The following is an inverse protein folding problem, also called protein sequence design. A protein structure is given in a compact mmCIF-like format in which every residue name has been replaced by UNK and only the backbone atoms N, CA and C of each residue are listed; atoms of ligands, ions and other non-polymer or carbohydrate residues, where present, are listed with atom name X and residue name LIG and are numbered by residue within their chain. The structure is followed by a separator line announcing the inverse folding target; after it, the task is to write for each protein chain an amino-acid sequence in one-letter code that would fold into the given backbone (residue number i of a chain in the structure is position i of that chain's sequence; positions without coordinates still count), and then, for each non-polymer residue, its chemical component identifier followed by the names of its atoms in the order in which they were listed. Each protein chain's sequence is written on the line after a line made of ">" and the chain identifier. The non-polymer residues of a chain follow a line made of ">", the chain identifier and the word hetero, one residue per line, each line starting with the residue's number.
data_IF_558375591198
#
_entry.id   IF_558375591198
#
_cell.length_a   1.000
_cell.length_b   1.000
_cell.length_c   1.000
_cell.angle_alpha   90.00
_cell.angle_beta   90.00
_cell.angle_gamma   90.00
#
_symmetry.space_group_name_H-M   'P 1'
#
loop_
_entity.id
_entity.type
_entity.pdbx_description
1 polymer ?
#
# COMPACT_ATOMS: atom_id res chain seq x y z
N UNK A 1 4.87 -1.33 -4.66
CA UNK A 1 3.23 -1.28 -3.37
C UNK A 1 3.63 -2.45 -2.62
N UNK A 2 3.43 -3.66 -3.04
CA UNK A 2 3.30 -4.98 -2.36
C UNK A 2 4.01 -4.75 -1.12
N UNK A 3 5.56 -4.81 -1.65
CA UNK A 3 6.59 -4.63 -0.37
C UNK A 3 6.25 -3.46 0.89
N UNK A 4 5.90 -2.42 0.57
CA UNK A 4 5.86 -1.39 1.76
C UNK A 4 4.84 -1.62 2.28
N UNK A 5 3.08 -1.94 1.23
CA UNK A 5 2.50 -2.94 2.26
C UNK A 5 2.32 -3.73 3.14
N UNK A 6 3.21 -4.89 2.80
CA UNK A 6 3.55 -6.19 3.57
C UNK A 6 4.23 -5.64 4.63
N UNK A 7 5.51 -4.97 4.63
CA UNK A 7 5.90 -4.32 5.92
C UNK A 7 5.09 -3.18 7.19
N UNK A 8 4.16 -3.50 6.21
CA UNK A 8 3.74 -2.06 7.39
C UNK A 8 2.24 -3.15 8.12
N UNK A 9 2.05 -4.40 6.97
CA UNK A 9 1.54 -5.40 8.02
C UNK A 9 2.24 -6.06 9.16
N UNK A 10 3.11 -6.63 8.76
CA UNK A 10 3.96 -7.44 9.49
C UNK A 10 4.73 -6.71 11.02
N UNK A 11 5.14 -5.34 10.83
CA UNK A 11 5.75 -4.67 11.66
C UNK A 11 5.24 -3.58 12.31
N UNK A 12 4.02 -2.61 12.03
CA UNK A 12 3.43 -1.92 12.67
C UNK A 12 3.14 -1.75 14.17
N UNK A 13 2.33 -3.30 14.79
CA UNK A 13 2.01 -3.13 16.35
C UNK A 13 3.52 -3.53 16.65
N UNK A 14 4.82 -3.96 15.98
CA UNK A 14 5.61 -4.06 16.90
C UNK A 14 6.72 -2.64 16.80
N UNK A 15 6.39 -1.86 15.76
CA UNK A 15 7.06 -0.50 15.76
C UNK A 15 6.18 0.45 16.82
N UNK A 16 5.17 -0.39 16.97
CA UNK A 16 3.96 0.75 18.00
C UNK A 16 4.53 0.26 19.58
N UNK A 17 4.37 -0.87 19.55
CA UNK A 17 4.97 -1.16 20.92
C UNK A 17 6.33 -0.69 21.41
N UNK A 18 7.66 -0.67 20.26
CA UNK A 18 8.68 0.08 20.90
C UNK A 18 8.73 1.40 21.10
N UNK A 19 7.54 1.88 20.76
CA UNK A 19 7.43 3.39 21.07
C UNK A 19 6.41 3.43 21.86
N UNK A 20 6.16 2.48 22.89
CA UNK A 20 5.50 2.31 24.12
C UNK A 20 4.01 1.95 24.04
N UNK A 21 3.12 1.52 23.38
CA UNK A 21 2.19 1.86 22.91
C UNK A 21 1.73 0.63 23.42
N UNK A 22 0.51 0.68 23.83
CA UNK A 22 -0.45 -0.13 24.61
C UNK A 22 -1.11 -1.28 23.41
N UNK A 23 -1.47 -2.34 23.87
CA UNK A 23 -2.46 -2.97 22.75
C UNK A 23 -3.58 -2.26 22.66
N UNK A 24 -4.36 -1.70 23.54
CA UNK A 24 -5.45 -0.98 23.08
C UNK A 24 -5.20 0.00 21.79
N UNK A 25 -4.05 0.67 22.01
CA UNK A 25 -3.82 1.81 20.80
C UNK A 25 -3.44 1.10 19.46
N UNK A 26 -3.10 0.03 19.64
CA UNK A 26 -2.53 -0.65 18.28
C UNK A 26 -3.78 -1.30 17.99
N UNK A 27 -4.89 -1.63 18.83
CA UNK A 27 -6.02 -2.58 17.84
C UNK A 27 -6.87 -0.99 17.26
N UNK A 28 -6.64 0.28 18.18
CA UNK A 28 -7.02 1.32 17.25
C UNK A 28 -6.66 1.88 16.06
N UNK A 29 -5.45 1.96 15.94
CA UNK A 29 -4.45 1.89 14.65
C UNK A 29 -5.00 1.29 13.57
N UNK A 30 -5.25 -0.28 14.19
CA UNK A 30 -6.22 -0.90 12.81
C UNK A 30 -7.52 -0.87 12.73
N UNK A 31 -8.34 -0.33 13.77
CA UNK A 31 -9.67 -0.14 13.89
C UNK A 31 -9.94 1.25 12.59
N UNK A 32 -8.67 2.27 12.54
CA UNK A 32 -9.17 3.38 12.40
C UNK A 32 -8.36 2.99 10.36
N UNK A 33 -7.70 1.92 10.16
CA UNK A 33 -7.59 1.54 8.96
C UNK A 33 -8.85 1.14 8.70
N UNK A 34 -8.97 -0.05 9.59
CA UNK A 34 -10.19 -0.61 8.37
C UNK A 34 -11.32 0.36 8.15
N UNK A 35 -11.61 0.69 8.86
CA UNK A 35 -12.90 1.70 8.90
C UNK A 35 -12.79 3.11 7.85
N UNK A 36 -11.36 3.48 7.97
CA UNK A 36 -10.94 4.37 6.39
C UNK A 36 -11.87 3.95 5.16
N UNK A 37 -11.45 2.60 5.19
CA UNK A 37 -11.59 1.85 3.35
C UNK A 37 -13.07 1.75 3.15
N UNK A 38 -13.94 1.43 4.47
CA UNK A 38 -15.39 1.11 3.62
C UNK A 38 -15.82 2.64 3.11
N UNK A 39 -15.26 3.51 3.49
CA UNK A 39 -16.70 4.83 2.38
C UNK A 39 -15.65 5.00 1.10
N UNK A 40 -14.22 4.78 1.07
CA UNK A 40 -13.30 4.53 -0.11
C UNK A 40 -13.87 3.31 -0.92
N UNK A 41 -13.95 2.43 -0.41
CA UNK A 41 -14.71 1.05 -1.32
C UNK A 41 -16.39 1.50 -2.07
N UNK A 42 -16.99 1.73 -1.12
CA UNK A 42 -18.10 2.13 -1.44
C UNK A 42 -17.82 3.53 -2.43
N UNK A 43 -17.33 4.49 -2.64
CA UNK A 43 -16.99 5.30 -3.26
C UNK A 43 -16.36 5.24 -4.80
N UNK A 44 -15.40 4.72 -4.53
CA UNK A 44 -14.75 3.62 -5.66
C UNK A 44 -15.65 2.47 -6.38
N UNK A 45 -16.29 1.81 -5.79
CA UNK A 45 -17.69 1.22 -6.44
C UNK A 45 -18.35 1.74 -7.83
N UNK A 46 -18.89 2.91 -7.25
CA UNK A 46 -20.01 3.65 -7.37
C UNK A 46 -19.20 4.76 -8.60
N UNK A 47 -18.18 5.20 -8.13
CA UNK A 47 -17.24 6.39 -8.81
C UNK A 47 -16.19 5.85 -10.05
N UNK A 48 -15.28 5.05 -9.61
CA UNK A 48 -14.02 4.28 -10.17
C UNK A 48 -14.14 4.07 -11.36
N UNK A 49 -14.86 3.67 -11.69
CA UNK A 49 -15.07 3.36 -13.79
C UNK A 49 -14.76 4.66 -14.58
N UNK A 50 -15.22 6.06 -13.95
CA UNK A 50 -15.02 7.06 -14.00
C UNK A 50 -13.30 7.51 -14.49
N UNK A 51 -12.62 7.12 -13.47
CA UNK A 51 -11.20 7.37 -13.62
C UNK A 51 -10.71 6.15 -14.41
N UNK A 52 -9.12 6.68 -14.79
CA UNK A 52 -8.15 5.73 -15.33
C UNK A 52 -7.32 5.47 -14.34
N UNK A 53 -6.90 3.74 -14.91
CA UNK A 53 -6.40 3.00 -13.63
C UNK A 53 -5.09 3.29 -13.02
N UNK A 54 -4.28 3.63 -14.00
CA UNK A 54 -2.94 4.40 -13.91
C UNK A 54 -2.65 5.65 -12.97
N UNK A 55 -3.33 6.38 -13.78
CA UNK A 55 -3.58 7.87 -12.65
C UNK A 55 -3.78 7.25 -11.17
N UNK A 56 -4.81 6.52 -11.00
CA UNK A 56 -5.26 6.61 -9.86
C UNK A 56 -4.29 5.58 -9.02
N UNK A 57 -3.37 4.14 -9.75
CA UNK A 57 -2.23 3.97 -8.79
C UNK A 57 -0.80 4.94 -8.82
N UNK A 58 -0.94 5.79 -9.30
CA UNK A 58 -0.09 7.00 -9.30
C UNK A 58 -0.11 7.86 -8.11
N UNK A 59 -1.18 8.10 -8.06
CA UNK A 59 -1.51 8.93 -6.83
C UNK A 59 -1.56 7.33 -5.44
N UNK A 60 -2.81 6.43 -5.34
CA UNK A 60 -2.05 5.55 -4.23
C UNK A 60 -0.73 5.46 -4.24
N UNK A 61 0.35 5.12 -5.17
CA UNK A 61 1.64 5.42 -4.59
C UNK A 61 2.31 6.29 -3.84
N UNK A 62 1.61 7.55 -4.59
CA UNK A 62 2.49 8.47 -3.81
C UNK A 62 2.24 8.38 -2.46
N UNK A 63 0.67 8.58 -2.12
CA UNK A 63 0.27 8.55 -1.09
C UNK A 63 0.74 7.02 -0.22
N UNK A 64 0.99 6.08 -0.39
CA UNK A 64 1.80 5.27 0.35
C UNK A 64 3.90 5.70 0.82
N UNK A 65 3.90 6.86 -0.26
CA UNK A 65 5.13 6.93 0.00
C UNK A 65 5.03 7.95 0.79
N UNK A 66 4.33 8.98 1.37
CA UNK A 66 4.08 10.35 2.22
C UNK A 66 3.59 9.54 3.65
N UNK A 67 2.64 8.56 3.38
CA UNK A 67 2.64 7.95 4.20
C UNK A 67 3.43 7.25 5.60
N UNK A 68 4.25 6.44 4.63
CA UNK A 68 5.00 5.67 5.68
C UNK A 68 6.61 6.55 5.57
N UNK A 69 6.56 7.64 4.99
CA UNK A 69 7.93 8.41 5.52
C UNK A 69 7.15 9.37 6.90
N UNK A 70 5.84 9.43 7.02
CA UNK A 70 5.36 10.37 8.14
C UNK A 70 5.48 9.33 8.92
N UNK A 71 4.77 7.96 9.13
CA UNK A 71 5.15 7.05 10.13
C UNK A 71 6.77 6.93 10.56
N UNK A 72 7.78 7.04 9.52
CA UNK A 72 8.77 7.31 10.20
C UNK A 72 9.89 8.04 10.68
N UNK A 73 8.88 9.28 11.19
CA UNK A 73 9.33 10.31 11.32
C UNK A 73 8.45 10.55 13.29
N UNK A 74 7.69 10.17 12.68
CA UNK A 74 6.33 10.18 14.19
C UNK A 74 7.26 9.37 15.41
N UNK A 75 7.35 9.82 16.69
CA UNK A 75 8.12 9.22 17.95
C UNK A 75 6.40 8.49 19.10
N UNK A 76 5.56 9.63 18.60
CA UNK A 76 4.27 9.27 19.60
C UNK A 76 3.63 8.06 18.85
N UNK A 77 3.20 7.14 19.42
CA UNK A 77 2.13 6.26 18.66
C UNK A 77 0.97 6.25 18.48
N UNK A 78 0.30 7.40 19.68
CA UNK A 78 -0.79 8.04 19.09
C UNK A 78 -0.96 8.75 17.86
N UNK A 79 -0.14 9.28 16.91
CA UNK A 79 -0.29 10.17 15.66
C UNK A 79 -0.03 9.01 14.73
N UNK A 80 0.10 7.25 15.06
CA UNK A 80 -0.12 6.57 13.94
C UNK A 80 -1.60 6.82 14.00
N UNK A 81 -2.32 6.84 14.52
CA UNK A 81 -4.06 6.10 14.36
C UNK A 81 -4.31 7.36 12.92
N UNK A 82 -3.64 8.31 13.23
CA UNK A 82 -4.72 9.01 12.14
C UNK A 82 -4.03 8.87 10.58
N UNK A 83 -2.55 8.57 11.16
CA UNK A 83 -2.27 8.30 9.75
C UNK A 83 -2.20 7.02 9.08
N UNK A 84 -3.34 6.44 10.15
CA UNK A 84 -3.48 4.56 9.42
C UNK A 84 -5.10 5.43 8.83
N UNK A 85 -5.84 5.99 8.65
CA UNK A 85 -6.99 6.73 8.44
C UNK A 85 -6.20 6.85 6.79
N UNK A 86 -4.85 6.96 6.25
CA UNK A 86 -4.73 7.09 5.23
C UNK A 86 -4.71 5.72 4.29
N UNK A 87 -4.70 4.80 4.63
CA UNK A 87 -5.10 3.53 4.51
C UNK A 87 -5.87 3.52 3.28
N UNK A 88 -7.07 4.10 3.54
CA UNK A 88 -7.88 4.22 2.45
C UNK A 88 -7.90 4.47 1.26
N UNK A 89 -6.91 5.66 0.85
CA UNK A 89 -5.99 5.96 0.00
C UNK A 89 -4.51 5.56 -0.35
N UNK A 90 -4.19 4.70 0.73
CA UNK A 90 -3.16 4.30 -0.13
C UNK A 90 -2.98 2.83 -0.70
N UNK A 91 -3.60 1.87 0.25
CA UNK A 91 -4.47 0.05 -0.19
C UNK A 91 -6.10 0.06 -1.31
N UNK A 92 -6.91 1.00 -0.26
CA UNK A 92 -7.88 1.06 -0.64
C UNK A 92 -8.12 1.19 -2.24
N UNK A 93 -7.67 2.67 -2.81
CA UNK A 93 -7.70 2.69 -4.14
C UNK A 93 -6.86 1.69 -5.01
N UNK A 94 -5.23 1.70 -4.21
CA UNK A 94 -4.96 0.23 -4.96
C UNK A 94 -5.56 -0.89 -5.50
N UNK A 95 -5.76 -1.48 -4.05
CA UNK A 95 -6.74 -2.98 -4.34
C UNK A 95 -7.97 -2.38 -5.49
N UNK A 96 -8.63 -1.96 -5.21
CA UNK A 96 -10.11 -2.17 -6.55
C UNK A 96 -9.14 -1.66 -7.65
N UNK A 97 -8.38 -0.66 -8.16
CA UNK A 97 -7.98 -0.40 -9.21
C UNK A 97 -6.91 -1.32 -9.49
N UNK A 98 -6.32 -2.06 -9.25
CA UNK A 98 -5.23 -3.10 -9.53
C UNK A 98 -6.00 -4.51 -9.76
N UNK A 99 -7.11 -4.76 -9.22
CA UNK A 99 -7.65 -5.51 -9.59
C UNK A 99 -9.04 -5.48 -11.03
N UNK A 100 -9.62 -4.05 -11.10
CA UNK A 100 -9.64 -3.80 -12.79
C UNK A 100 -9.26 -3.83 -13.43
N UNK A 101 -7.85 -3.30 -13.02
CA UNK A 101 -6.77 -3.07 -14.70
C UNK A 101 -6.29 -4.66 -15.01
N UNK A 102 -6.42 -5.79 -13.84
CA UNK A 102 -6.04 -6.86 -14.31
C UNK A 102 -7.17 -7.21 -15.11
N UNK A 103 -8.09 -7.27 -14.57
CA UNK A 103 -9.52 -7.81 -15.17
C UNK A 103 -9.87 -7.06 -16.98
N UNK A 104 -8.86 -5.68 -16.91
CA UNK A 104 -9.31 -5.53 -18.34
C UNK A 104 -8.01 -6.01 -19.23
N UNK A 105 -6.82 -6.39 -18.53
CA UNK A 105 -5.74 -6.72 -19.49
C UNK A 105 -5.63 -8.19 -19.92
N UNK A 106 -6.76 -8.83 -18.94
CA UNK A 106 -6.39 -10.48 -19.11
C UNK A 106 -7.85 -10.62 -19.61
N UNK A 107 -7.36 -11.58 -21.23
CA UNK A 107 -8.96 -12.35 -21.76
C UNK A 107 -9.53 -12.97 -20.57
N UNK A 108 -11.23 -13.04 -20.62
CA UNK A 108 -12.48 -13.40 -20.06
C UNK A 108 -11.65 -14.65 -19.66
N UNK A 109 -11.43 -15.75 -20.49
CA UNK A 109 -10.81 -17.21 -20.01
C UNK A 109 -9.83 -16.96 -19.05
N UNK A 110 -9.19 -16.45 -18.47
CA UNK A 110 -7.92 -16.46 -18.04
C UNK A 110 -7.93 -15.23 -17.09
N UNK A 111 -8.91 -14.78 -16.24
CA UNK A 111 -9.03 -13.52 -15.49
C UNK A 111 -9.34 -14.45 -13.93
N UNK A 112 -9.22 -15.48 -13.53
CA UNK A 112 -9.71 -16.51 -12.83
C UNK A 112 -7.97 -16.92 -12.27
N UNK A 113 -7.17 -17.21 -13.16
CA UNK A 113 -5.51 -17.63 -13.34
C UNK A 113 -4.76 -15.78 -13.30
N UNK A 114 -5.17 -15.01 -13.44
CA UNK A 114 -4.54 -13.56 -13.45
C UNK A 114 -4.85 -13.27 -11.62
N UNK A 115 -6.09 -13.31 -11.65
CA UNK A 115 -6.36 -13.21 -10.05
C UNK A 115 -5.62 -14.14 -9.06
N UNK A 116 -5.26 -15.71 -9.52
CA UNK A 116 -4.89 -16.18 -8.60
C UNK A 116 -2.73 -15.17 -8.83
N UNK A 117 -2.02 -15.10 -9.90
CA UNK A 117 -0.86 -14.88 -10.10
C UNK A 117 -0.64 -13.07 -9.31
N UNK A 118 -1.63 -12.73 -9.15
CA UNK A 118 -1.78 -11.36 -8.45
C UNK A 118 -1.85 -11.41 -7.21
N UNK A 119 -2.59 -12.54 -6.41
CA UNK A 119 -2.97 -12.88 -5.00
C UNK A 119 -1.24 -13.43 -4.91
N UNK A 120 -0.79 -14.36 -5.74
CA UNK A 120 0.80 -14.97 -5.04
C UNK A 120 1.67 -13.49 -4.80
N UNK A 121 1.34 -12.92 -5.83
CA UNK A 121 2.81 -11.86 -5.91
C UNK A 121 2.15 -10.61 -4.71
N UNK A 122 1.45 -10.83 -4.05
CA UNK A 122 0.74 -9.28 -2.98
C UNK A 122 1.09 -10.18 -2.21
N UNK A 123 0.86 -11.55 -1.76
CA UNK A 123 0.52 -12.24 -0.48
C UNK A 123 2.16 -12.97 -0.01
N UNK A 124 2.25 -13.66 -0.84
CA UNK A 124 3.88 -14.54 -0.74
C UNK A 124 4.77 -13.76 -1.13
N UNK A 125 5.07 -13.51 -2.27
CA UNK A 125 6.30 -13.22 -2.74
C UNK A 125 7.08 -11.96 -1.62
N UNK A 126 5.58 -10.21 -1.98
CA UNK A 126 6.22 -9.21 -1.27
C UNK A 126 5.90 -9.89 0.58
N UNK A 127 5.13 -10.86 1.06
CA UNK A 127 5.18 -11.12 2.56
C UNK A 127 6.96 -11.57 2.98
N UNK A 128 7.09 -12.78 1.75
CA UNK A 128 8.30 -13.25 2.36
C UNK A 128 9.92 -12.10 2.05
N UNK A 129 9.36 -11.24 1.21
CA UNK A 129 10.62 -10.45 1.13
C UNK A 129 10.71 -9.42 1.81
N UNK A 130 9.40 -9.05 2.52
CA UNK A 130 9.02 -8.02 3.39
C UNK A 130 9.46 -8.49 4.61
N UNK A 131 8.79 -10.07 5.07
CA UNK A 131 9.40 -10.60 6.11
C UNK A 131 11.06 -10.32 6.42
N UNK A 132 11.76 -11.36 5.49
CA UNK A 132 13.29 -11.50 5.36
C UNK A 132 14.06 -10.04 5.57
N UNK A 133 13.52 -9.32 4.50
CA UNK A 133 14.23 -7.81 4.28
C UNK A 133 13.81 -7.36 5.41
N UNK A 134 12.53 -7.01 5.36
CA UNK A 134 11.95 -5.83 6.65
C UNK A 134 12.56 -6.56 7.85
N UNK A 135 12.32 -7.70 8.49
CA UNK A 135 13.19 -8.22 9.68
C UNK A 135 14.63 -7.64 9.64
N UNK A 136 14.97 -8.35 8.74
CA UNK A 136 16.72 -7.41 8.98
C UNK A 136 16.82 -6.31 8.96
N UNK A 137 16.63 -5.53 8.33
CA UNK A 137 16.25 -4.06 8.30
C UNK A 137 15.99 -3.60 9.67
N UNK A 138 14.40 -4.17 10.40
CA UNK A 138 13.93 -3.55 11.42
C UNK A 138 15.15 -4.02 12.43
N UNK A 139 15.67 -5.39 12.78
CA UNK A 139 16.51 -5.59 13.76
C UNK A 139 17.85 -5.05 13.64
N UNK A 140 18.73 -4.44 12.84
CA UNK A 140 19.97 -3.53 12.10
C UNK A 140 19.61 -2.49 12.44
N UNK A 141 18.13 -1.63 11.84
CA UNK A 141 18.47 -0.03 11.93
C UNK A 141 17.07 0.73 12.32
N UNK A 142 16.53 -0.02 12.87
CA UNK A 142 15.30 0.15 13.50
C UNK A 142 13.76 0.50 12.16
N UNK A 143 12.86 0.43 13.19
CA UNK A 143 11.84 0.98 12.56
C UNK A 143 11.80 1.82 11.63
N UNK A 144 12.23 3.33 12.23
CA UNK A 144 12.57 4.57 10.97
C UNK A 144 12.74 4.03 10.18
N UNK A 145 13.79 3.15 9.96
CA UNK A 145 14.98 2.92 8.65
C UNK A 145 14.03 2.30 7.53
N UNK A 146 13.19 1.04 7.93
CA UNK A 146 12.36 0.09 7.88
C UNK A 146 11.49 1.27 6.97
N UNK A 147 10.62 2.33 7.26
CA UNK A 147 9.34 2.63 6.91
C UNK A 147 10.14 3.82 5.95
N UNK A 148 11.43 4.39 6.12
CA UNK A 148 11.70 5.23 4.81
C UNK A 148 12.14 4.12 3.66
N UNK A 149 12.45 2.97 3.80
CA UNK A 149 12.62 1.95 2.49
C UNK A 149 11.42 1.30 2.24
N UNK A 150 10.15 1.23 2.53
CA UNK A 150 8.84 1.06 2.50
C UNK A 150 8.52 3.02 1.35
N UNK A 151 9.07 3.64 2.53
CA UNK A 151 8.49 4.73 1.89
C UNK A 151 9.25 5.27 0.38
N UNK A 152 10.50 5.05 0.13
CA UNK A 152 11.14 4.98 -1.32
C UNK A 152 10.61 4.17 -2.09
N UNK A 153 10.43 2.44 -2.17
CA UNK A 153 9.11 1.53 -3.26
C UNK A 153 8.02 1.93 -3.39
N UNK A 154 7.64 3.04 -2.49
CA UNK A 154 6.39 3.63 -2.86
C UNK A 154 6.49 4.65 -3.65
N UNK A 155 7.32 5.71 -3.77
CA UNK A 155 8.25 6.29 -4.79
C UNK A 155 8.46 5.93 -6.13
N UNK A 156 9.14 4.55 -6.03
CA UNK A 156 9.44 4.08 -7.53
C UNK A 156 8.50 3.38 -8.05
N UNK A 157 7.45 2.86 -7.58
CA UNK A 157 6.20 2.61 -7.57
C UNK A 157 5.23 3.66 -8.62
N UNK A 158 5.33 4.54 -7.86
CA UNK A 158 4.92 6.32 -8.58
C UNK A 158 5.50 6.58 -9.64
N UNK A 159 6.62 6.45 -9.47
CA UNK A 159 7.48 6.90 -11.04
C UNK A 159 7.38 5.89 -11.92
N UNK A 160 7.07 4.74 -12.20
CA UNK A 160 6.41 3.35 -12.81
C UNK A 160 5.31 3.61 -13.21
N UNK A 161 4.73 4.42 -12.26
CA UNK A 161 3.17 4.27 -12.91
C UNK A 161 3.32 5.17 -13.94
N UNK A 162 3.56 6.33 -13.36
CA UNK A 162 3.84 7.88 -14.12
C UNK A 162 4.41 7.29 -15.65
N UNK A 163 5.68 6.54 -15.81
CA UNK A 163 6.41 6.35 -16.79
C UNK A 163 4.91 5.47 -18.23
N UNK A 164 4.92 4.67 -17.26
CA UNK A 164 3.83 3.73 -17.99
C UNK A 164 2.85 4.23 -18.48
N UNK A 165 2.09 5.16 -18.01
CA UNK A 165 0.87 5.97 -18.58
C UNK A 165 1.23 7.10 -19.49
N UNK A 166 2.86 7.72 -19.42
CA UNK A 166 3.70 8.32 -20.62
C UNK A 166 3.43 7.30 -21.83
N UNK A 167 4.53 6.09 -21.74
CA UNK A 167 4.44 5.69 -22.64
C UNK A 167 3.19 4.98 -23.46
N UNK A 168 1.98 4.52 -23.27
CA UNK A 168 0.79 4.21 -23.29
C UNK A 168 0.40 5.52 -23.83
N UNK A 169 0.27 6.81 -23.62
CA UNK A 169 -0.38 7.90 -24.08
C UNK A 169 0.15 8.25 -25.43
N UNK A 170 1.67 7.97 -25.43
CA UNK A 170 2.92 8.46 -26.34
C UNK A 170 2.36 7.36 -27.57
N UNK A 171 1.74 5.88 -27.68
CA UNK A 171 1.26 5.11 -28.59
C UNK A 171 -0.10 5.20 -29.45
N UNK A 172 -0.78 5.76 -28.28
CA UNK A 172 -1.84 6.34 -28.50
C UNK A 172 -2.30 7.64 -29.74
N UNK A 173 -1.38 8.17 -29.83
CA UNK A 173 -1.83 9.63 -30.86
C UNK A 173 -0.61 9.01 -31.90
#
# INVERSE_FOLDING_TARGET
>A
MSFAHRTNDGFLALTMREMGASDTIIGWAWTASSLSEVPMFFWLSKNGHRFKELPLLMIASFFYAVRFFLVSIVSDPLWIIPLQLMHSVTFGIFLVTALRYIQQLIPDAFRATGQAIYNIVWSCLAGLTSGIIGGWVFDTWGAPTMYRIAAASGLLACVGFLLTHHFQRSRAG
#
